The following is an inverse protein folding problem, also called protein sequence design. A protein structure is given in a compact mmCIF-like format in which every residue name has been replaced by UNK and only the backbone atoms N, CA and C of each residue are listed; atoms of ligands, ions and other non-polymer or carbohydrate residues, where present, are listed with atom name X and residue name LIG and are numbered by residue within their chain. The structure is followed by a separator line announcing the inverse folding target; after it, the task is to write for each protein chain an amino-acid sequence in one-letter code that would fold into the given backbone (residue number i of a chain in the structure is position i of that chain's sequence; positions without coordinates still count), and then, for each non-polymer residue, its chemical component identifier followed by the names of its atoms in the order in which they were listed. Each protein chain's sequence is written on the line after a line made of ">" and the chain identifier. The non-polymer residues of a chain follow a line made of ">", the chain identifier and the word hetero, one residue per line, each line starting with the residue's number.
data_IF_805787272465
#
_entry.id   IF_805787272465
#
_cell.length_a   1.000
_cell.length_b   1.000
_cell.length_c   1.000
_cell.angle_alpha   90.00
_cell.angle_beta   90.00
_cell.angle_gamma   90.00
#
_symmetry.space_group_name_H-M   'P 1'
#
loop_
_entity.id
_entity.type
_entity.pdbx_description
1 polymer ?
#
# COMPACT_ATOMS: atom_id res chain seq x y z
N UNK A 1 39.21 -29.94 -34.06
CA UNK A 1 38.75 -30.48 -32.18
C UNK A 1 37.64 -29.52 -31.82
N UNK A 2 36.58 -30.43 -31.05
CA UNK A 2 35.37 -29.64 -31.22
C UNK A 2 35.82 -28.67 -29.80
N UNK A 3 35.03 -27.88 -29.67
CA UNK A 3 34.99 -26.84 -28.70
C UNK A 3 34.13 -28.03 -27.62
N UNK A 4 34.88 -28.01 -26.01
CA UNK A 4 34.61 -28.24 -24.96
C UNK A 4 32.89 -27.41 -24.29
N UNK A 5 32.16 -27.97 -24.15
CA UNK A 5 31.56 -28.10 -22.89
C UNK A 5 30.71 -26.53 -22.43
N UNK A 6 29.71 -26.43 -23.14
CA UNK A 6 28.57 -25.69 -23.03
C UNK A 6 28.22 -26.29 -21.46
N UNK A 7 28.82 -25.99 -20.38
CA UNK A 7 28.75 -27.01 -18.91
C UNK A 7 27.99 -25.72 -18.17
N UNK A 8 28.12 -24.38 -18.37
CA UNK A 8 27.72 -23.54 -17.90
C UNK A 8 26.27 -23.22 -18.28
N UNK A 9 25.49 -24.43 -18.68
CA UNK A 9 24.14 -23.36 -18.69
C UNK A 9 23.40 -23.96 -18.34
N UNK A 10 23.67 -24.48 -16.60
CA UNK A 10 22.71 -25.19 -15.76
C UNK A 10 22.33 -24.49 -14.31
N UNK A 11 22.56 -23.59 -14.12
CA UNK A 11 22.67 -22.80 -12.39
C UNK A 11 21.90 -21.69 -12.02
N UNK A 12 21.14 -21.18 -12.79
CA UNK A 12 20.52 -20.07 -12.03
C UNK A 12 19.03 -19.65 -13.35
N UNK A 13 18.22 -21.21 -13.90
CA UNK A 13 17.21 -20.66 -13.39
C UNK A 13 16.42 -20.96 -12.37
N UNK A 14 16.63 -20.35 -11.23
CA UNK A 14 16.10 -19.82 -10.59
C UNK A 14 14.35 -18.74 -11.22
N UNK A 15 13.64 -19.86 -11.12
CA UNK A 15 11.92 -19.55 -11.60
C UNK A 15 12.04 -18.41 -10.72
N UNK A 16 11.97 -17.33 -11.57
CA UNK A 16 11.57 -15.92 -10.84
C UNK A 16 10.26 -16.50 -10.67
N UNK A 17 9.48 -16.50 -9.25
CA UNK A 17 7.66 -16.80 -9.07
C UNK A 17 7.34 -15.64 -10.04
N UNK A 18 7.48 -15.75 -10.89
CA UNK A 18 6.26 -15.28 -12.00
C UNK A 18 4.79 -14.68 -11.55
N UNK A 19 4.90 -15.05 -10.26
CA UNK A 19 3.39 -14.86 -9.36
C UNK A 19 3.42 -13.22 -9.24
N UNK A 20 3.04 -12.16 -10.12
CA UNK A 20 3.13 -10.93 -9.72
C UNK A 20 3.13 -9.94 -11.72
N UNK A 21 2.89 -11.14 -12.20
CA UNK A 21 2.50 -10.15 -14.03
C UNK A 21 1.08 -9.86 -13.89
N UNK A 22 0.79 -8.61 -13.51
CA UNK A 22 -0.31 -7.94 -14.14
C UNK A 22 -1.50 -7.74 -12.83
N UNK A 23 -1.39 -6.94 -12.19
CA UNK A 23 -2.38 -6.22 -12.44
C UNK A 23 -2.35 -4.94 -13.24
N UNK A 24 -3.58 -5.29 -14.11
CA UNK A 24 -3.27 -4.00 -14.91
C UNK A 24 -4.28 -3.43 -13.87
N UNK A 25 -3.90 -1.93 -13.41
CA UNK A 25 -4.42 -1.26 -12.36
C UNK A 25 -5.67 -0.72 -13.03
N UNK A 26 -6.32 -1.49 -13.15
CA UNK A 26 -8.64 -1.36 -13.03
C UNK A 26 -8.14 -0.31 -11.83
N UNK A 27 -8.10 1.02 -12.63
CA UNK A 27 -8.28 2.84 -11.78
C UNK A 27 -8.81 2.42 -11.11
N UNK A 28 -8.23 2.36 -9.23
CA UNK A 28 -9.15 2.00 -8.66
C UNK A 28 -9.83 3.31 -8.21
N UNK A 29 -10.94 3.06 -7.98
CA UNK A 29 -12.10 4.26 -7.78
C UNK A 29 -12.28 4.15 -6.16
N UNK A 30 -12.44 5.43 -5.63
CA UNK A 30 -12.91 6.12 -5.05
C UNK A 30 -14.72 5.49 -5.21
N UNK A 31 -15.11 5.11 -3.56
CA UNK A 31 -16.65 4.95 -3.48
C UNK A 31 -18.23 6.17 -4.40
N UNK A 32 -17.44 7.14 -4.83
CA UNK A 32 -17.48 8.11 -5.86
C UNK A 32 -17.45 8.19 -7.54
N UNK A 33 -16.55 7.21 -7.67
CA UNK A 33 -16.53 6.95 -9.02
C UNK A 33 -14.71 7.43 -9.57
N UNK A 34 -14.81 8.31 -8.70
CA UNK A 34 -13.62 8.98 -9.22
C UNK A 34 -12.33 8.59 -8.86
N UNK A 35 -10.88 8.87 -9.64
CA UNK A 35 -9.97 7.98 -8.95
C UNK A 35 -9.27 7.99 -7.88
N UNK A 36 -8.48 7.16 -7.21
CA UNK A 36 -8.30 7.33 -5.86
C UNK A 36 -6.93 7.49 -5.39
N UNK A 37 -6.29 8.48 -4.96
CA UNK A 37 -4.84 9.18 -5.28
C UNK A 37 -4.11 8.23 -4.63
N UNK A 38 -3.84 6.96 -3.80
CA UNK A 38 -3.46 6.01 -3.52
C UNK A 38 -3.72 4.43 -3.95
N UNK A 39 -2.70 4.12 -4.62
CA UNK A 39 -2.95 2.31 -4.95
C UNK A 39 -2.29 1.40 -4.38
N UNK A 40 -1.64 1.77 -3.50
CA UNK A 40 -0.99 0.50 -2.44
C UNK A 40 -1.78 0.56 -1.22
N UNK A 41 -2.31 -0.71 -0.74
CA UNK A 41 -2.81 -1.62 0.58
C UNK A 41 -1.78 -0.66 1.72
N UNK A 42 -0.36 -0.45 1.63
CA UNK A 42 0.03 0.57 2.91
C UNK A 42 0.18 1.66 2.76
N UNK A 43 0.24 2.63 3.65
CA UNK A 43 -0.16 3.73 3.62
C UNK A 43 1.04 4.63 3.41
N UNK A 44 1.26 5.75 2.89
CA UNK A 44 2.43 6.41 2.55
C UNK A 44 3.60 6.47 3.68
N UNK A 45 4.90 5.97 3.47
CA UNK A 45 5.63 6.33 4.51
C UNK A 45 5.95 7.56 4.54
N UNK A 46 5.82 8.66 3.72
CA UNK A 46 6.36 9.95 3.80
C UNK A 46 5.74 11.01 5.05
N UNK A 47 4.42 10.49 5.25
CA UNK A 47 3.24 10.98 6.06
C UNK A 47 3.40 10.22 7.82
N UNK A 48 3.67 10.87 8.56
CA UNK A 48 3.98 10.72 10.15
C UNK A 48 3.36 11.34 10.76
N UNK A 49 2.30 10.56 12.07
CA UNK A 49 1.47 11.19 12.82
C UNK A 49 2.46 11.43 14.13
N UNK A 50 2.60 12.47 15.01
CA UNK A 50 3.22 12.89 15.82
C UNK A 50 2.26 12.79 17.13
N UNK A 51 1.05 13.34 17.57
CA UNK A 51 -0.14 13.54 18.35
C UNK A 51 -1.40 13.72 17.74
N UNK A 52 -2.16 13.11 18.50
CA UNK A 52 -3.40 12.86 18.49
C UNK A 52 -4.90 13.64 19.40
N UNK A 53 -5.21 14.47 19.22
CA UNK A 53 -6.36 15.07 20.02
C UNK A 53 -7.42 13.82 19.61
N UNK A 54 -8.18 13.27 20.52
CA UNK A 54 -9.39 12.29 19.93
C UNK A 54 -10.54 13.20 21.07
N UNK A 55 -11.39 13.54 20.97
CA UNK A 55 -12.74 13.50 21.24
C UNK A 55 -13.82 12.69 21.03
N UNK A 56 -14.36 11.93 22.26
CA UNK A 56 -15.47 11.28 21.57
C UNK A 56 -16.43 11.51 22.98
N UNK A 57 -17.73 11.80 21.74
CA UNK A 57 -18.89 11.96 22.11
C UNK A 57 -19.78 10.64 22.23
N UNK A 58 -19.74 9.63 23.45
CA UNK A 58 -21.08 8.59 22.64
C UNK A 58 -22.27 8.53 23.47
N UNK A 59 -23.61 8.11 22.31
CA UNK A 59 -24.84 8.09 23.45
C UNK A 59 -25.09 6.84 23.35
N UNK A 60 -25.04 6.49 24.81
CA UNK A 60 -25.35 5.06 24.85
C UNK A 60 -26.81 4.26 24.96
N UNK A 61 -28.19 5.61 24.70
CA UNK A 61 -29.29 5.01 24.82
C UNK A 61 -29.35 5.04 23.15
N UNK A 62 -28.92 5.41 22.46
CA UNK A 62 -28.92 5.34 20.81
C UNK A 62 -28.15 4.59 20.30
N UNK A 63 -26.98 3.85 21.26
CA UNK A 63 -25.98 2.88 20.89
C UNK A 63 -25.05 3.93 19.62
N UNK A 64 -24.77 4.63 19.41
CA UNK A 64 -24.17 5.69 18.65
C UNK A 64 -23.43 6.95 19.39
N UNK A 65 -21.79 6.92 18.65
CA UNK A 65 -20.94 8.39 19.03
C UNK A 65 -20.41 8.92 17.54
N UNK A 66 -20.42 10.11 18.19
CA UNK A 66 -19.68 11.52 17.26
C UNK A 66 -18.48 12.05 17.82
N UNK A 67 -17.52 12.21 17.13
CA UNK A 67 -16.54 12.73 17.62
C UNK A 67 -15.54 13.60 16.72
N UNK A 68 -14.56 14.16 17.13
CA UNK A 68 -13.54 14.91 16.50
C UNK A 68 -11.92 14.22 16.48
N UNK A 69 -11.52 14.57 15.63
CA UNK A 69 -9.90 13.92 15.53
C UNK A 69 -9.29 15.10 14.88
N UNK A 70 -8.18 15.87 15.72
CA UNK A 70 -7.02 16.68 14.94
C UNK A 70 -5.73 15.41 15.06
N UNK A 71 -5.04 15.31 13.99
CA UNK A 71 -3.85 14.16 14.22
C UNK A 71 -2.89 15.81 13.63
N UNK A 72 -1.69 16.04 14.53
CA UNK A 72 -0.47 16.46 13.76
C UNK A 72 0.78 15.57 13.23
N UNK A 73 0.88 15.91 12.16
CA UNK A 73 1.55 15.18 11.30
C UNK A 73 2.91 16.12 10.46
N UNK A 74 3.92 15.16 10.34
CA UNK A 74 5.12 15.57 9.61
C UNK A 74 4.90 15.29 8.19
N UNK A 75 5.39 15.95 6.76
CA UNK A 75 4.97 15.22 5.86
C UNK A 75 6.58 15.58 5.54
N UNK A 76 7.36 14.29 5.00
CA UNK A 76 8.12 14.93 4.62
C UNK A 76 8.23 13.98 2.73
N UNK A 77 9.93 14.37 1.99
CA UNK A 77 9.15 13.90 0.72
C UNK A 77 8.76 12.86 0.03
N UNK A 78 8.21 12.73 -0.94
CA UNK A 78 7.48 11.55 -1.06
C UNK A 78 8.65 11.10 -2.00
#
# INVERSE_FOLDING_TARGET
>A
MPSLLPLVLTFLSVSSPSWCQNSDIESLKASNGDSFPWNNMRLPEYMTPIHYDLMIHANLSTLTFWGKTEVEIIASRP
#
